data_IF_876038883765
#
_entry.id   IF_876038883765
#
_cell.length_a   1.000
_cell.length_b   1.000
_cell.length_c   1.000
_cell.angle_alpha   90.00
_cell.angle_beta   90.00
_cell.angle_gamma   90.00
#
_symmetry.space_group_name_H-M   'P 1'
#
loop_
_entity.id
_entity.type
_entity.pdbx_description
1 polymer ?
#
# COMPACT_ATOMS: atom_id res chain seq x y z
N UNK A 1 -5.17 35.64 -24.51
CA UNK A 1 -5.08 35.26 -22.73
C UNK A 1 -4.07 36.02 -21.89
N UNK A 2 -2.78 36.74 -23.02
CA UNK A 2 -1.98 37.34 -21.93
C UNK A 2 -2.01 39.15 -21.57
N UNK A 3 -3.27 39.61 -22.21
CA UNK A 3 -3.82 40.85 -21.55
C UNK A 3 -4.59 40.16 -20.40
N UNK A 4 -5.07 39.31 -19.81
CA UNK A 4 -5.92 39.06 -18.74
C UNK A 4 -5.44 38.02 -17.51
N UNK A 5 -4.35 37.45 -17.14
CA UNK A 5 -3.44 36.64 -16.78
C UNK A 5 -2.11 36.71 -17.12
N UNK A 6 -1.14 37.53 -18.36
CA UNK A 6 0.02 37.51 -18.09
C UNK A 6 0.51 36.43 -18.64
N UNK A 7 -0.14 35.24 -18.99
CA UNK A 7 0.62 33.87 -19.61
C UNK A 7 0.52 33.68 -21.04
N UNK A 8 1.07 33.74 -21.56
CA UNK A 8 1.24 32.55 -23.01
C UNK A 8 3.03 32.83 -23.23
N UNK A 9 2.87 32.51 -24.76
CA UNK A 9 4.28 32.80 -25.88
C UNK A 9 4.48 34.14 -25.97
N UNK A 10 4.08 35.56 -25.39
CA UNK A 10 4.12 36.33 -25.97
C UNK A 10 4.54 37.60 -24.83
N UNK A 11 5.43 38.30 -24.98
CA UNK A 11 6.16 39.21 -24.38
C UNK A 11 5.40 40.15 -23.60
N UNK A 12 5.11 41.03 -22.47
CA UNK A 12 4.50 42.08 -21.70
C UNK A 12 4.40 42.86 -23.13
N UNK A 13 5.54 43.78 -23.90
CA UNK A 13 5.36 44.62 -24.62
C UNK A 13 4.27 44.43 -25.95
N UNK A 14 4.25 42.96 -26.49
CA UNK A 14 3.38 42.44 -27.30
C UNK A 14 2.51 41.90 -27.09
N UNK A 15 1.72 41.80 -25.54
CA UNK A 15 0.55 41.90 -25.67
C UNK A 15 -0.42 42.84 -25.35
N UNK A 16 0.30 44.19 -25.34
CA UNK A 16 -0.42 45.66 -25.41
C UNK A 16 -0.62 46.36 -26.97
N UNK A 17 0.28 45.49 -27.63
CA UNK A 17 0.01 45.71 -29.24
C UNK A 17 -1.29 45.46 -29.98
N UNK A 18 -1.76 44.04 -28.99
CA UNK A 18 -3.09 43.66 -29.64
C UNK A 18 -4.45 44.30 -29.51
N UNK A 19 -5.13 44.82 -30.99
CA UNK A 19 -5.97 45.57 -31.18
C UNK A 19 -7.69 45.23 -30.40
N UNK A 20 -7.67 44.03 -30.09
CA UNK A 20 -8.72 43.56 -29.44
C UNK A 20 -9.14 44.04 -27.74
N UNK A 21 -10.54 44.22 -27.92
CA UNK A 21 -10.62 44.23 -26.04
C UNK A 21 -10.87 43.02 -25.92
N UNK A 22 -10.37 42.39 -24.35
CA UNK A 22 -10.90 41.35 -23.54
C UNK A 22 -11.56 42.13 -22.51
N UNK A 23 -12.76 41.26 -22.21
CA UNK A 23 -13.98 41.48 -21.01
C UNK A 23 -13.90 40.89 -20.45
N UNK A 24 -13.65 40.75 -19.50
CA UNK A 24 -13.71 39.65 -17.86
C UNK A 24 -15.23 39.54 -18.01
N UNK A 25 -15.46 38.50 -18.14
CA UNK A 25 -17.38 38.06 -17.50
C UNK A 25 -17.30 36.14 -16.35
N UNK A 26 -18.59 36.62 -15.51
CA UNK A 26 -18.70 35.01 -14.72
C UNK A 26 -19.11 34.25 -15.71
N UNK A 27 -20.02 34.49 -16.59
CA UNK A 27 -20.58 33.72 -17.54
C UNK A 27 -20.54 33.85 -19.14
N UNK A 28 -20.07 33.17 -20.02
CA UNK A 28 -20.36 33.57 -21.30
C UNK A 28 -21.07 33.89 -22.16
N UNK A 29 -21.51 35.24 -22.98
CA UNK A 29 -22.78 35.82 -23.40
C UNK A 29 -23.20 34.33 -24.16
N UNK A 30 -24.74 34.09 -24.44
CA UNK A 30 -24.86 33.35 -25.48
C UNK A 30 -25.31 33.93 -26.79
N UNK A 31 -24.56 33.88 -27.68
CA UNK A 31 -25.06 34.37 -29.40
C UNK A 31 -25.29 33.92 -30.15
N UNK A 32 -26.40 34.13 -30.57
CA UNK A 32 -26.91 33.29 -31.57
C UNK A 32 -26.23 32.71 -32.42
N UNK A 33 -25.38 31.66 -33.43
CA UNK A 33 -24.42 31.38 -33.97
C UNK A 33 -23.04 31.53 -33.78
N UNK A 34 -22.70 31.63 -32.49
CA UNK A 34 -21.19 31.73 -32.29
C UNK A 34 -20.63 30.89 -30.72
N UNK A 35 -19.64 29.89 -31.83
CA UNK A 35 -19.50 29.00 -30.61
C UNK A 35 -18.47 29.66 -29.47
N UNK A 36 -18.92 29.39 -28.28
CA UNK A 36 -17.26 29.07 -27.44
C UNK A 36 -16.13 28.18 -27.82
N UNK A 37 -15.36 29.11 -27.40
CA UNK A 37 -13.95 28.51 -27.69
C UNK A 37 -13.05 27.99 -26.24
N UNK A 38 -12.58 26.75 -26.48
CA UNK A 38 -11.70 26.51 -25.20
C UNK A 38 -10.37 26.27 -25.27
N UNK A 39 -9.50 26.27 -24.79
CA UNK A 39 -8.20 26.12 -24.85
C UNK A 39 -7.47 26.07 -23.52
N UNK A 40 -6.57 25.14 -23.64
CA UNK A 40 -5.73 24.52 -22.12
C UNK A 40 -3.96 25.48 -21.95
N UNK A 41 -4.34 25.90 -20.82
CA UNK A 41 -2.89 26.54 -20.64
C UNK A 41 -1.70 25.86 -20.30
N UNK A 42 -0.50 26.11 -21.44
CA UNK A 42 0.51 25.09 -20.75
C UNK A 42 1.38 25.09 -19.50
N UNK A 43 0.88 26.37 -18.94
CA UNK A 43 1.34 26.80 -17.78
C UNK A 43 1.18 26.22 -16.39
N UNK A 44 -0.27 25.66 -15.97
CA UNK A 44 -0.89 25.59 -15.20
C UNK A 44 -2.07 24.31 -15.51
N UNK A 45 -2.14 23.76 -16.78
CA UNK A 45 -2.89 22.57 -17.31
C UNK A 45 -4.45 23.37 -17.08
N UNK A 46 -4.75 24.49 -16.84
CA UNK A 46 -6.25 25.02 -16.55
C UNK A 46 -7.07 24.44 -18.06
N UNK A 47 -8.02 24.45 -18.07
CA UNK A 47 -8.89 24.90 -19.27
C UNK A 47 -9.74 26.31 -18.97
N UNK A 48 -9.43 27.30 -20.34
CA UNK A 48 -10.35 28.35 -20.38
C UNK A 48 -11.14 28.48 -21.06
N UNK A 49 -12.18 29.44 -21.01
CA UNK A 49 -13.14 29.39 -22.26
C UNK A 49 -13.40 30.84 -22.91
N UNK A 50 -13.13 31.50 -23.88
CA UNK A 50 -13.58 32.51 -24.14
C UNK A 50 -14.44 32.64 -25.80
N UNK A 51 -15.09 33.80 -25.95
CA UNK A 51 -15.83 33.88 -26.79
C UNK A 51 -16.00 35.56 -27.29
N UNK A 52 -15.49 35.38 -28.83
CA UNK A 52 -15.19 36.53 -29.83
C UNK A 52 -16.47 36.85 -30.74
N UNK A 53 -16.26 37.75 -30.59
CA UNK A 53 -17.25 38.69 -31.85
C UNK A 53 -17.09 39.63 -32.53
N UNK A 54 -16.95 40.09 -33.81
CA UNK A 54 -16.54 40.40 -34.81
C UNK A 54 -17.38 41.38 -35.38
N UNK A 55 -17.50 43.11 -35.06
CA UNK A 55 -18.76 43.75 -35.76
C UNK A 55 -18.27 44.07 -36.90
N UNK A 56 -18.69 43.12 -37.96
CA UNK A 56 -18.35 43.84 -39.82
C UNK A 56 -18.49 45.61 -40.01
N UNK A 57 -19.31 46.04 -39.06
CA UNK A 57 -19.33 47.85 -39.70
C UNK A 57 -18.02 48.66 -38.86
N UNK A 58 -17.52 47.80 -37.74
CA UNK A 58 -16.79 49.29 -37.21
C UNK A 58 -14.82 48.36 -37.22
N UNK A 59 -14.85 46.55 -37.49
CA UNK A 59 -13.85 46.29 -37.40
C UNK A 59 -13.33 46.27 -36.06
N UNK A 60 -13.95 45.93 -35.07
CA UNK A 60 -13.77 46.14 -34.13
C UNK A 60 -14.30 44.16 -33.52
N UNK A 61 -12.92 44.13 -32.77
CA UNK A 61 -12.81 42.59 -32.06
C UNK A 61 -13.33 42.60 -30.81
N UNK A 62 -14.21 42.27 -30.49
CA UNK A 62 -14.62 42.33 -28.49
C UNK A 62 -14.43 40.59 -28.21
N UNK A 63 -13.44 40.63 -27.07
CA UNK A 63 -13.40 39.08 -26.58
C UNK A 63 -13.91 39.19 -25.32
N UNK A 64 -15.15 38.18 -25.40
CA UNK A 64 -15.32 37.73 -23.76
C UNK A 64 -14.46 36.45 -23.23
N UNK A 65 -14.15 37.05 -21.51
CA UNK A 65 -12.87 35.75 -21.60
C UNK A 65 -13.68 35.37 -19.87
N UNK A 66 -13.96 33.41 -19.32
CA UNK A 66 -14.44 33.41 -18.36
C UNK A 66 -13.11 34.59 -17.36
N UNK A 67 -13.59 34.81 -16.02
CA UNK A 67 -13.00 34.83 -15.50
C UNK A 67 -12.01 33.89 -14.47
N UNK A 68 -12.48 32.74 -14.54
CA UNK A 68 -12.60 31.49 -13.41
C UNK A 68 -12.16 30.58 -14.82
N UNK A 69 -10.77 30.21 -14.25
CA UNK A 69 -9.71 29.20 -15.26
C UNK A 69 -10.67 27.93 -14.72
N UNK A 70 -11.04 26.91 -15.90
CA UNK A 70 -11.63 25.52 -14.59
C UNK A 70 -10.02 24.80 -15.01
N UNK A 71 -9.59 24.38 -13.48
CA UNK A 71 -8.42 23.94 -13.19
C UNK A 71 -8.64 22.28 -12.50
N UNK A 72 -8.40 21.47 -13.14
CA UNK A 72 -8.61 20.25 -12.51
C UNK A 72 -7.88 19.71 -11.21
N UNK A 73 -8.46 19.06 -10.10
CA UNK A 73 -8.12 18.95 -8.83
C UNK A 73 -6.78 18.71 -8.75
N UNK A 74 -6.17 19.19 -7.02
CA UNK A 74 -5.02 18.51 -7.00
C UNK A 74 -4.88 17.62 -6.46
N UNK A 75 -4.52 16.35 -7.16
CA UNK A 75 -4.01 14.83 -7.04
C UNK A 75 -3.74 14.50 -5.50
N UNK A 76 -4.72 14.14 -4.35
CA UNK A 76 -3.84 14.41 -3.22
C UNK A 76 -2.99 12.96 -3.11
N UNK A 77 -1.16 13.08 -3.25
CA UNK A 77 -0.54 12.13 -3.81
C UNK A 77 0.40 11.54 -2.50
N UNK A 78 0.00 12.24 -1.34
CA UNK A 78 0.34 11.53 -0.38
C UNK A 78 -0.79 10.54 0.18
N UNK A 79 -1.69 10.94 0.29
CA UNK A 79 -2.95 9.83 0.17
C UNK A 79 -2.36 8.39 -0.29
N UNK A 80 -2.45 8.25 -1.60
CA UNK A 80 -1.91 7.20 -2.80
C UNK A 80 -0.89 6.78 -2.09
N UNK A 81 0.37 7.48 -1.96
CA UNK A 81 1.65 6.78 -1.81
C UNK A 81 1.24 6.25 -0.17
N UNK A 82 0.48 6.58 0.77
CA UNK A 82 0.18 6.11 2.54
C UNK A 82 -0.79 4.54 2.32
N UNK A 83 -1.45 4.69 1.48
CA UNK A 83 -2.73 3.92 0.84
C UNK A 83 -1.72 2.61 0.70
N UNK A 84 -0.79 2.98 -0.40
CA UNK A 84 0.28 1.73 -1.09
C UNK A 84 0.39 0.94 -0.31
N UNK A 85 1.41 1.69 0.89
CA UNK A 85 2.34 1.42 1.81
C UNK A 85 1.83 0.37 2.77
N UNK A 86 0.01 0.90 3.43
CA UNK A 86 -0.15 -0.09 3.87
C UNK A 86 -1.03 -1.02 3.19
N UNK A 87 -1.33 -0.81 2.26
CA UNK A 87 -1.83 -2.42 1.34
C UNK A 87 -0.47 -3.15 1.57
N UNK A 88 0.86 -2.88 0.70
CA UNK A 88 1.82 -3.98 1.21
C UNK A 88 1.96 -4.44 2.60
N UNK A 89 2.13 -3.36 3.31
CA UNK A 89 2.30 -4.19 4.93
C UNK A 89 1.12 -5.30 5.05
N UNK A 90 0.05 -4.94 4.91
CA UNK A 90 -1.33 -5.72 5.35
C UNK A 90 -1.24 -7.24 4.67
N UNK A 91 -0.76 -6.95 3.37
CA UNK A 91 -0.61 -8.09 2.40
C UNK A 91 0.66 -8.93 2.99
N UNK A 92 1.72 -8.49 3.57
CA UNK A 92 3.00 -8.96 4.03
C UNK A 92 2.51 -10.05 5.24
N UNK A 93 1.60 -8.95 5.64
CA UNK A 93 1.25 -9.61 7.33
C UNK A 93 0.64 -10.95 7.40
N UNK A 94 -0.50 -10.52 6.10
CA UNK A 94 -1.67 -12.13 5.90
C UNK A 94 -0.85 -13.27 4.99
N UNK A 95 0.10 -13.18 4.60
CA UNK A 95 1.01 -13.94 3.72
C UNK A 95 1.98 -14.64 4.75
N UNK A 96 2.37 -13.38 5.99
CA UNK A 96 3.27 -14.15 6.73
C UNK A 96 2.37 -14.53 8.00
N UNK A 97 1.01 -14.72 8.16
CA UNK A 97 0.12 -15.39 9.29
C UNK A 97 -0.03 -16.34 8.45
N UNK A 98 -1.09 -16.65 6.92
CA UNK A 98 -0.93 -17.95 6.45
C UNK A 98 0.20 -18.95 6.29
N UNK A 99 1.54 -18.25 6.04
CA UNK A 99 2.90 -19.31 6.04
C UNK A 99 2.98 -19.79 7.77
N UNK A 100 2.59 -18.98 8.72
CA UNK A 100 3.03 -19.43 10.51
C UNK A 100 2.07 -20.74 10.88
N UNK A 101 0.44 -20.40 10.04
CA UNK A 101 -0.51 -21.09 10.41
C UNK A 101 0.18 -22.63 9.78
N UNK A 102 0.42 -22.63 8.71
CA UNK A 102 0.75 -24.15 8.09
C UNK A 102 2.20 -24.64 8.46
N UNK A 103 3.50 -23.45 9.10
CA UNK A 103 4.00 -24.26 9.52
C UNK A 103 3.79 -25.07 10.92
N UNK A 104 3.07 -23.91 11.59
CA UNK A 104 2.80 -24.48 13.24
C UNK A 104 1.44 -25.97 12.86
N UNK A 105 0.81 -26.13 11.74
CA UNK A 105 0.48 -27.48 11.62
C UNK A 105 0.98 -28.48 11.50
N UNK A 106 2.22 -28.00 10.75
CA UNK A 106 3.17 -28.90 10.06
C UNK A 106 4.03 -29.42 11.05
N UNK A 107 4.39 -28.70 12.09
CA UNK A 107 5.42 -28.77 13.43
C UNK A 107 4.18 -29.63 14.59
N UNK A 108 3.08 -29.11 14.34
CA UNK A 108 2.18 -30.01 15.67
C UNK A 108 1.78 -31.61 15.42
N UNK A 109 1.62 -31.51 13.61
CA UNK A 109 1.57 -33.10 13.23
C UNK A 109 3.00 -34.18 13.15
N UNK A 110 4.11 -33.36 13.20
CA UNK A 110 5.28 -34.33 13.05
C UNK A 110 5.73 -34.35 14.90
N UNK A 111 5.39 -33.52 15.83
CA UNK A 111 5.51 -33.62 17.34
C UNK A 111 4.46 -34.68 17.70
N UNK A 112 3.19 -34.74 17.18
CA UNK A 112 2.07 -36.02 17.34
C UNK A 112 2.85 -37.49 17.53
N UNK A 113 3.48 -37.37 16.29
CA UNK A 113 4.11 -38.52 15.82
C UNK A 113 5.15 -38.96 16.81
N UNK A 114 6.04 -38.21 17.09
CA UNK A 114 7.51 -38.09 17.52
C UNK A 114 7.06 -38.50 19.28
N UNK A 115 6.40 -38.01 19.78
CA UNK A 115 5.41 -38.49 21.38
C UNK A 115 4.66 -39.91 20.93
N UNK A 116 4.29 -40.14 20.06
CA UNK A 116 3.78 -41.20 20.10
C UNK A 116 5.04 -42.16 20.05
N UNK A 117 5.55 -42.30 19.18
CA UNK A 117 6.88 -43.14 19.38
C UNK A 117 7.78 -43.39 20.30
N UNK A 118 7.50 -42.54 20.98
CA UNK A 118 8.53 -42.08 22.31
C UNK A 118 7.88 -42.62 23.81
N UNK A 119 6.41 -42.22 23.63
CA UNK A 119 5.55 -43.46 24.27
C UNK A 119 5.49 -44.89 24.31
N UNK A 120 5.74 -45.37 22.97
CA UNK A 120 5.83 -46.88 22.81
C UNK A 120 7.41 -46.91 22.91
N UNK A 121 8.24 -46.53 22.50
CA UNK A 121 9.40 -46.59 22.80
C UNK A 121 9.68 -47.07 24.33
N UNK A 122 9.19 -46.42 25.36
CA UNK A 122 9.28 -46.40 27.03
C UNK A 122 7.91 -48.00 27.24
N UNK A 123 7.18 -47.82 26.76
CA UNK A 123 6.34 -49.25 26.56
C UNK A 123 7.17 -50.39 26.74
N UNK A 124 7.89 -50.44 24.98
CA UNK A 124 8.79 -51.36 24.82
C UNK A 124 10.12 -51.65 25.55
N UNK A 125 10.44 -50.88 26.61
CA UNK A 125 11.48 -51.13 28.02
C UNK A 125 10.44 -52.12 29.11
N UNK A 126 9.13 -52.70 28.98
CA UNK A 126 8.59 -53.88 29.26
C UNK A 126 9.42 -54.96 29.30
N UNK A 127 10.83 -55.25 30.39
CA UNK A 127 11.49 -56.09 29.39
C UNK A 127 10.64 -58.18 29.18
N UNK A 128 10.90 -58.13 27.48
CA UNK A 128 10.48 -59.34 27.37
C UNK A 128 10.72 -60.70 28.03
N UNK A 129 10.11 -61.18 28.51
CA UNK A 129 10.15 -62.41 29.53
C UNK A 129 11.34 -63.50 29.10
N UNK A 130 11.46 -63.59 27.88
CA UNK A 130 12.81 -64.03 27.06
C UNK A 130 13.86 -63.20 27.53
N UNK A 131 14.15 -61.81 27.28
CA UNK A 131 15.47 -60.83 27.30
C UNK A 131 15.86 -61.41 28.46
N UNK A 132 17.74 -61.72 28.90
CA UNK A 132 18.43 -61.47 29.95
C UNK A 132 19.34 -61.03 30.12
N UNK A 133 19.34 -59.72 31.17
CA UNK A 133 20.22 -58.85 31.09
C UNK A 133 21.70 -59.42 31.18
N UNK A 134 22.33 -58.23 30.43
CA UNK A 134 23.85 -59.10 30.32
C UNK A 134 24.71 -58.43 31.15
N UNK A 135 24.26 -58.26 32.65
CA UNK A 135 24.68 -57.80 33.64
C UNK A 135 25.06 -58.52 34.80
N UNK A 136 26.25 -59.26 35.12
CA UNK A 136 26.29 -60.14 36.22
C UNK A 136 26.87 -59.66 37.25
N UNK A 137 25.58 -59.14 38.18
CA UNK A 137 25.59 -58.75 39.53
C UNK A 137 26.09 -59.61 40.54
N UNK A 138 27.43 -59.37 40.49
CA UNK A 138 28.30 -60.27 41.38
C UNK A 138 28.06 -59.46 43.17
N UNK A 139 27.60 -60.47 43.72
CA UNK A 139 26.88 -60.32 45.06
C UNK A 139 28.59 -60.73 45.66
N UNK A 140 29.08 -59.51 46.64
CA UNK A 140 30.15 -59.13 47.36
C UNK A 140 30.08 -60.13 48.53
N UNK A 141 30.54 -61.23 48.50
CA UNK A 141 30.57 -62.44 49.80
C UNK A 141 31.45 -61.80 51.06
N UNK A 142 32.14 -60.57 51.06
CA UNK A 142 32.60 -59.59 52.42
C UNK A 142 31.50 -59.00 52.77
N UNK A 143 30.69 -58.46 52.40
CA UNK A 143 29.11 -57.36 52.41
C UNK A 143 28.13 -58.09 53.42
N UNK A 144 28.76 -59.55 54.04
CA UNK A 144 27.13 -59.64 54.90
C UNK A 144 27.69 -59.06 56.01
N UNK A 145 27.19 -57.85 56.48
CA UNK A 145 26.89 -57.54 57.59
C UNK A 145 26.69 -58.09 59.14
N UNK A 146 28.07 -58.25 59.77
CA UNK A 146 28.37 -58.68 60.98
C UNK A 146 27.17 -57.82 61.92
N UNK A 147 25.97 -57.98 62.34
CA UNK A 147 25.71 -57.34 63.18
C UNK A 147 24.16 -58.73 63.74
N UNK A 148 24.74 -59.39 64.89
CA UNK A 148 23.20 -59.77 65.95
C UNK A 148 23.80 -60.40 67.05
N UNK A 149 24.06 -59.85 68.09
CA UNK A 149 23.79 -60.56 69.19
C UNK A 149 24.71 -61.13 69.85
N UNK A 150 25.54 -60.53 70.62
CA UNK A 150 25.98 -61.12 72.51
C UNK A 150 25.23 -60.21 73.27
N UNK A 151 24.04 -59.95 73.78
CA UNK A 151 23.24 -59.15 74.96
C UNK A 151 23.38 -60.22 76.14
N UNK A 152 24.13 -61.00 76.40
CA UNK A 152 24.23 -61.12 78.54
C UNK A 152 25.67 -61.25 78.79
#
# INVERSE_FOLDING_TARGET
>A
MCQQWQTGPYNETQCDECTFTVIPVKELPVLNDTTECQFVDPSDDCTFYFLYYEDQRTDNLTVWVKEEKDCPPPVPVLAIVLGVIAGIVILGLILLLVWKLLTVLHDRAEFAKFDSERLLAKWDTNENPIYKQATTTFKNPVYVGNNTMKNK
#
